data_IF_984179118321
#
_entry.id   IF_984179118321
#
_cell.length_a   1.000
_cell.length_b   1.000
_cell.length_c   1.000
_cell.angle_alpha   90.00
_cell.angle_beta   90.00
_cell.angle_gamma   90.00
#
_symmetry.space_group_name_H-M   'P 1'
#
loop_
_entity.id
_entity.type
_entity.pdbx_description
1 polymer ?
#
# COMPACT_ATOMS: atom_id res chain seq x y z
N UNK A 1 -17.81 39.81 -30.33
CA UNK A 1 -18.15 38.92 -29.80
C UNK A 1 -17.47 37.28 -29.48
N UNK A 2 -16.65 37.09 -30.41
CA UNK A 2 -15.71 35.63 -30.24
C UNK A 2 -15.28 35.57 -29.22
N UNK A 3 -14.62 35.92 -28.58
CA UNK A 3 -13.54 36.25 -27.15
C UNK A 3 -14.45 35.89 -25.84
N UNK A 4 -15.73 36.24 -25.72
CA UNK A 4 -16.85 36.07 -24.98
C UNK A 4 -16.86 34.07 -24.86
N UNK A 5 -17.01 34.19 -26.04
CA UNK A 5 -18.07 32.75 -26.30
C UNK A 5 -16.34 31.87 -25.88
N UNK A 6 -15.50 32.32 -26.17
CA UNK A 6 -14.45 31.12 -26.39
C UNK A 6 -13.60 31.36 -24.71
N UNK A 7 -14.11 32.30 -23.73
CA UNK A 7 -13.78 32.67 -22.47
C UNK A 7 -15.11 31.41 -21.78
N UNK A 8 -15.93 31.71 -21.95
CA UNK A 8 -17.05 30.82 -21.17
C UNK A 8 -16.74 29.22 -21.43
N UNK A 9 -16.20 28.63 -22.77
CA UNK A 9 -16.08 27.36 -23.45
C UNK A 9 -15.17 27.02 -22.67
N UNK A 10 -14.16 27.62 -22.31
CA UNK A 10 -12.55 27.01 -21.50
C UNK A 10 -12.98 27.30 -20.16
N UNK A 11 -13.99 28.00 -19.74
CA UNK A 11 -14.32 28.29 -17.92
C UNK A 11 -14.98 26.53 -18.08
N UNK A 12 -15.60 26.65 -18.83
CA UNK A 12 -16.26 25.63 -18.32
C UNK A 12 -15.90 23.79 -18.96
N UNK A 13 -14.84 24.08 -19.51
CA UNK A 13 -13.83 22.44 -19.74
C UNK A 13 -13.15 22.48 -18.42
N UNK A 14 -12.53 23.71 -17.85
CA UNK A 14 -11.73 23.61 -16.80
C UNK A 14 -12.80 23.25 -15.36
N UNK A 15 -14.05 23.92 -15.45
CA UNK A 15 -14.44 23.41 -14.23
C UNK A 15 -14.38 21.03 -14.57
N UNK A 16 -15.12 20.71 -15.66
CA UNK A 16 -15.06 19.64 -15.64
C UNK A 16 -14.05 19.03 -15.55
N UNK A 17 -12.93 19.37 -15.87
CA UNK A 17 -11.72 18.59 -15.84
C UNK A 17 -11.40 18.70 -14.04
N UNK A 18 -11.71 20.13 -13.04
CA UNK A 18 -11.41 20.15 -12.30
C UNK A 18 -12.27 18.89 -11.43
N UNK A 19 -13.26 18.91 -11.88
CA UNK A 19 -14.45 17.78 -11.36
C UNK A 19 -13.68 16.56 -11.13
N UNK A 20 -13.49 15.82 -12.72
CA UNK A 20 -12.55 14.73 -12.54
C UNK A 20 -11.39 14.18 -11.83
N UNK A 21 -10.35 15.47 -11.98
CA UNK A 21 -9.12 15.38 -10.83
C UNK A 21 -9.84 15.67 -9.42
N UNK A 22 -11.00 16.19 -8.94
CA UNK A 22 -11.31 16.28 -7.26
C UNK A 22 -11.57 14.79 -7.43
N UNK A 23 -12.32 14.31 -8.00
CA UNK A 23 -13.15 12.70 -8.24
C UNK A 23 -11.93 11.34 -7.96
N UNK A 24 -11.04 11.86 -8.94
CA UNK A 24 -10.22 10.76 -9.11
C UNK A 24 -9.43 10.68 -7.65
N UNK A 25 -8.87 11.87 -7.08
CA UNK A 25 -7.80 11.64 -6.19
C UNK A 25 -8.34 11.82 -4.46
N UNK A 26 -10.12 11.95 -4.38
CA UNK A 26 -10.70 10.80 -3.32
C UNK A 26 -11.16 9.76 -3.37
N UNK A 27 -10.96 9.02 -4.56
CA UNK A 27 -10.64 7.43 -4.95
C UNK A 27 -9.55 6.85 -4.60
N UNK A 28 -8.45 7.45 -5.14
CA UNK A 28 -7.14 6.91 -4.45
C UNK A 28 -6.62 7.21 -3.19
N UNK A 29 -6.65 8.41 -2.36
CA UNK A 29 -6.99 8.82 -1.21
C UNK A 29 -7.47 7.25 -0.58
N UNK A 30 -8.83 7.05 -1.10
CA UNK A 30 -9.59 6.35 -0.25
C UNK A 30 -8.94 4.82 -0.37
N UNK A 31 -8.65 4.65 -1.28
CA UNK A 31 -7.95 3.10 -1.88
C UNK A 31 -6.52 2.99 -0.96
N UNK A 32 -5.61 4.46 -0.64
CA UNK A 32 -4.30 4.35 0.08
C UNK A 32 -4.77 3.95 1.56
N UNK A 33 -5.84 5.05 2.15
CA UNK A 33 -6.34 4.59 3.46
C UNK A 33 -6.88 2.93 3.92
N UNK A 34 -7.26 2.48 2.74
CA UNK A 34 -8.26 1.15 3.35
C UNK A 34 -6.87 0.64 3.29
N UNK A 35 -5.87 0.01 2.45
CA UNK A 35 -4.77 -0.51 2.30
C UNK A 35 -3.72 -0.54 3.33
N UNK A 36 -3.28 1.13 3.87
CA UNK A 36 -2.90 1.15 5.13
C UNK A 36 -3.72 0.34 6.73
N UNK A 37 -5.19 0.38 5.93
CA UNK A 37 -5.83 -0.20 7.55
C UNK A 37 -5.79 -2.09 7.13
N UNK A 38 -5.71 -2.33 5.99
CA UNK A 38 -5.65 -3.54 6.15
C UNK A 38 -4.36 -4.24 6.08
N UNK A 39 -2.96 -3.34 6.06
CA UNK A 39 -1.78 -3.97 6.82
C UNK A 39 -2.15 -3.74 7.77
N UNK A 40 -2.51 -3.24 8.46
CA UNK A 40 -2.80 -3.32 10.30
C UNK A 40 -3.01 -4.30 10.75
N UNK A 41 -4.52 -4.20 9.89
CA UNK A 41 -5.32 -5.50 10.76
C UNK A 41 -4.80 -6.83 10.33
N UNK A 42 -4.05 -7.38 9.02
CA UNK A 42 -3.06 -8.33 8.76
C UNK A 42 -1.97 -8.31 9.74
N UNK A 43 -1.49 -7.02 10.23
CA UNK A 43 0.17 -7.28 10.80
C UNK A 43 0.14 -7.45 12.61
N UNK A 44 -1.33 -7.14 12.95
CA UNK A 44 -1.68 -7.91 14.89
C UNK A 44 -2.15 -9.46 14.58
N UNK A 45 -2.03 -10.31 13.75
CA UNK A 45 -2.68 -11.84 14.01
C UNK A 45 -1.12 -12.30 13.49
N UNK A 46 -0.37 -11.83 13.09
CA UNK A 46 0.70 -12.13 12.64
C UNK A 46 1.87 -11.64 13.54
N UNK A 47 2.18 -10.59 13.93
CA UNK A 47 2.67 -10.92 15.24
C UNK A 47 2.29 -11.61 16.55
N UNK A 48 1.06 -11.76 16.91
CA UNK A 48 0.98 -12.59 18.18
C UNK A 48 1.17 -14.15 16.92
N UNK A 49 1.07 -14.62 16.11
CA UNK A 49 1.82 -15.94 15.63
C UNK A 49 3.32 -15.92 15.84
N UNK A 50 4.24 -14.68 15.48
CA UNK A 50 5.52 -14.45 15.37
C UNK A 50 5.95 -14.30 17.52
N UNK A 51 4.89 -13.81 18.03
CA UNK A 51 4.89 -13.81 19.30
C UNK A 51 4.94 -15.04 20.05
N UNK A 52 3.89 -15.61 19.78
CA UNK A 52 3.92 -17.64 19.85
C UNK A 52 5.06 -18.46 19.85
N UNK A 53 5.42 -18.51 18.45
CA UNK A 53 6.43 -18.95 17.72
C UNK A 53 7.93 -18.50 18.32
N UNK A 54 8.05 -17.52 18.92
CA UNK A 54 8.96 -17.03 19.38
C UNK A 54 8.91 -17.02 21.19
N UNK A 55 7.90 -17.36 21.36
CA UNK A 55 7.79 -18.35 23.48
C UNK A 55 7.76 -19.57 22.98
N UNK A 56 7.67 -20.60 21.77
CA UNK A 56 7.71 -21.67 21.77
C UNK A 56 9.20 -22.35 21.71
N UNK A 57 9.95 -21.20 21.18
CA UNK A 57 11.30 -21.51 19.94
C UNK A 57 12.27 -20.85 21.28
N UNK A 58 13.56 -21.48 21.51
CA UNK A 58 14.85 -20.80 22.31
C UNK A 58 15.14 -19.97 21.05
N UNK A 59 14.83 -18.78 21.15
CA UNK A 59 14.70 -17.95 19.37
C UNK A 59 16.15 -16.84 19.79
N UNK A 60 17.05 -16.95 19.22
CA UNK A 60 18.08 -16.27 19.28
C UNK A 60 17.93 -14.70 18.46
N UNK A 61 18.29 -13.50 19.93
CA UNK A 61 18.18 -12.36 19.41
C UNK A 61 18.47 -12.25 17.64
N UNK A 62 19.53 -12.81 17.31
CA UNK A 62 20.31 -12.50 16.26
C UNK A 62 18.95 -12.66 14.56
N UNK A 63 18.30 -13.46 15.34
CA UNK A 63 16.82 -13.46 14.21
C UNK A 63 15.62 -12.60 14.34
N UNK A 64 15.57 -11.77 15.36
CA UNK A 64 14.71 -11.35 15.44
C UNK A 64 14.36 -10.04 14.37
N UNK A 65 15.42 -9.44 14.03
CA UNK A 65 15.45 -8.59 12.94
C UNK A 65 14.54 -9.15 11.61
N UNK A 66 15.14 -10.19 11.29
CA UNK A 66 15.14 -11.70 10.07
C UNK A 66 13.41 -11.78 10.36
N UNK A 67 12.64 -12.15 10.88
CA UNK A 67 11.67 -12.33 11.61
C UNK A 67 10.52 -11.15 11.31
N UNK A 68 11.32 -10.02 12.22
CA UNK A 68 9.96 -8.55 11.87
C UNK A 68 10.10 -8.38 10.50
N UNK A 69 11.12 -8.41 9.88
CA UNK A 69 11.22 -8.36 8.67
C UNK A 69 10.39 -9.22 7.43
N UNK A 70 9.89 -10.77 7.72
CA UNK A 70 9.14 -11.17 7.05
C UNK A 70 8.00 -11.65 7.42
N UNK A 71 7.57 -10.95 8.68
CA UNK A 71 6.35 -10.79 9.23
C UNK A 71 5.72 -9.47 8.45
N UNK A 72 6.47 -8.30 8.26
CA UNK A 72 5.93 -7.09 7.75
C UNK A 72 5.75 -7.57 6.01
N UNK A 73 6.82 -7.40 5.86
CA UNK A 73 6.74 -8.43 4.27
C UNK A 73 5.58 -8.96 3.55
N UNK A 74 5.36 -10.21 4.84
CA UNK A 74 3.97 -10.98 4.38
C UNK A 74 2.68 -10.02 3.96
N UNK A 75 2.75 -9.14 5.20
CA UNK A 75 1.58 -8.47 6.08
C UNK A 75 1.32 -7.16 4.69
N UNK A 76 2.44 -6.62 4.11
CA UNK A 76 2.39 -5.50 3.13
C UNK A 76 1.91 -6.24 1.56
N UNK A 77 2.12 -7.79 1.61
CA UNK A 77 2.27 -8.38 0.37
C UNK A 77 0.33 -8.81 -0.05
N UNK A 78 0.03 -9.02 1.45
CA UNK A 78 -1.69 -9.59 1.22
C UNK A 78 -2.04 -8.03 0.54
N UNK A 79 -1.77 -6.97 2.10
CA UNK A 79 -2.63 -6.17 2.10
C UNK A 79 -2.21 -5.02 0.50
N UNK A 80 -1.44 -4.93 -0.06
CA UNK A 80 -1.23 -4.13 -0.97
C UNK A 80 -2.17 -5.45 -2.30
N UNK A 81 -1.98 -6.22 -2.41
CA UNK A 81 -2.60 -7.05 -3.05
C UNK A 81 -4.52 -6.61 -2.87
N UNK A 82 -4.93 -7.05 -2.09
CA UNK A 82 -6.26 -6.64 -1.39
C UNK A 82 -6.82 -5.39 -2.06
N UNK A 83 -5.92 -4.26 -1.90
CA UNK A 83 -6.41 -2.38 -1.30
C UNK A 83 -6.32 -2.47 -2.90
N UNK A 84 -5.00 -2.82 -3.45
CA UNK A 84 -5.11 -2.46 -5.17
C UNK A 84 -6.09 -3.23 -6.14
N UNK A 85 -6.52 -4.42 -5.92
CA UNK A 85 -7.43 -5.41 -6.62
C UNK A 85 -9.04 -3.93 -6.56
N UNK A 86 -9.44 -3.51 -5.55
CA UNK A 86 -10.44 -2.74 -5.51
C UNK A 86 -10.07 -1.37 -6.41
N UNK A 87 -8.73 -1.02 -6.17
CA UNK A 87 -8.32 0.46 -6.92
C UNK A 87 -8.53 0.01 -8.92
N UNK A 88 -9.02 0.91 -9.32
CA UNK A 88 -9.50 1.62 -10.88
C UNK A 88 -8.06 1.82 -11.83
N UNK A 89 -6.81 2.68 -11.13
CA UNK A 89 -5.97 2.92 -11.99
C UNK A 89 -4.75 3.01 -11.16
N UNK A 90 -3.24 2.26 -11.95
CA UNK A 90 -1.88 2.38 -11.63
C UNK A 90 -1.94 1.28 -10.59
N UNK A 91 -1.75 0.16 -10.01
CA UNK A 91 -1.51 -0.55 -9.31
C UNK A 91 0.10 -0.69 -8.22
N UNK A 92 1.18 -0.45 -9.07
CA UNK A 92 2.16 -0.62 -9.29
C UNK A 92 2.61 0.47 -8.10
N UNK A 93 2.15 2.03 -8.38
CA UNK A 93 2.57 3.27 -7.78
C UNK A 93 1.47 3.30 -6.35
N UNK A 94 0.33 3.44 -6.52
CA UNK A 94 -0.34 2.96 -4.91
C UNK A 94 0.16 1.73 -4.55
N UNK A 95 0.61 0.47 -4.98
CA UNK A 95 1.14 -0.20 -4.01
C UNK A 95 2.48 0.19 -3.42
N UNK A 96 3.46 0.81 -3.92
CA UNK A 96 4.74 1.60 -3.37
C UNK A 96 4.58 2.13 -2.38
N UNK A 97 3.30 3.38 -2.37
CA UNK A 97 2.92 4.11 -1.43
C UNK A 97 2.47 3.35 -0.44
N UNK A 98 1.76 1.90 -0.44
CA UNK A 98 1.09 1.80 0.59
C UNK A 98 2.04 1.05 1.42
N UNK A 99 3.15 -0.05 0.87
CA UNK A 99 4.21 -0.45 1.24
C UNK A 99 5.07 0.55 1.51
N UNK A 100 5.52 1.76 1.18
CA UNK A 100 6.48 2.82 1.79
C UNK A 100 6.33 3.06 2.98
N UNK A 101 4.61 3.74 2.96
CA UNK A 101 4.01 4.30 4.57
C UNK A 101 4.24 3.21 5.31
N UNK A 102 3.32 1.72 5.20
CA UNK A 102 3.56 1.14 6.03
C UNK A 102 5.01 0.51 6.69
N UNK A 103 5.85 0.21 5.87
CA UNK A 103 7.22 -0.02 6.24
C UNK A 103 7.92 1.13 6.97
N UNK A 104 7.50 2.37 6.68
CA UNK A 104 7.92 3.45 7.54
C UNK A 104 7.05 3.18 8.99
N UNK A 105 6.02 3.19 8.91
CA UNK A 105 5.63 2.80 10.40
C UNK A 105 5.77 1.96 11.16
N UNK A 106 6.60 0.52 11.00
CA UNK A 106 6.74 -0.11 11.01
C UNK A 106 8.54 -0.11 11.81
N UNK A 107 9.12 0.79 11.07
CA UNK A 107 10.45 1.06 11.67
C UNK A 107 10.55 2.21 13.02
N UNK A 108 9.79 3.08 12.77
CA UNK A 108 9.07 4.18 13.80
C UNK A 108 8.80 3.15 15.05
N UNK A 109 7.56 2.01 14.73
CA UNK A 109 7.49 1.46 15.97
C UNK A 109 8.71 0.50 16.56
N UNK A 110 9.46 0.19 15.84
CA UNK A 110 10.60 -0.78 16.03
C UNK A 110 11.59 0.24 17.18
N UNK A 111 12.04 0.69 16.53
CA UNK A 111 12.72 2.08 17.42
C UNK A 111 11.70 2.92 18.61
N UNK A 112 10.70 2.69 18.95
CA UNK A 112 10.17 2.40 20.46
C UNK A 112 10.54 1.77 21.13
N UNK A 113 10.87 0.08 20.37
CA UNK A 113 10.72 -0.74 21.19
C UNK A 113 12.34 -0.87 21.46
N UNK A 114 13.23 -0.29 20.57
CA UNK A 114 14.67 -0.27 20.76
C UNK A 114 14.78 0.44 21.56
N UNK A 115 14.37 1.67 21.95
CA UNK A 115 14.82 3.16 22.76
C UNK A 115 16.18 3.55 22.33
N UNK A 116 16.04 3.41 21.21
CA UNK A 116 16.92 4.22 20.05
C UNK A 116 16.84 4.30 18.38
N UNK A 117 17.18 5.33 18.11
CA UNK A 117 17.46 5.95 16.69
C UNK A 117 18.23 4.87 16.10
N UNK A 118 18.11 4.59 15.01
CA UNK A 118 19.64 3.44 14.30
C UNK A 118 19.40 3.26 13.04
N UNK A 119 19.62 4.09 12.02
CA UNK A 119 19.35 4.06 10.64
C UNK A 119 20.88 3.16 10.05
N UNK A 120 20.27 1.63 9.95
CA UNK A 120 21.13 0.31 10.19
C UNK A 120 20.62 -0.17 8.46
N UNK A 121 21.33 -1.12 8.18
CA UNK A 121 21.03 -2.17 6.69
C UNK A 121 19.84 -2.62 7.13
N UNK A 122 19.42 -3.03 8.37
CA UNK A 122 17.80 -3.44 8.93
C UNK A 122 17.26 -2.62 8.21
N UNK A 123 17.08 -1.25 8.71
CA UNK A 123 16.19 -0.13 8.02
C UNK A 123 16.15 -0.20 7.12
N UNK A 124 17.01 -0.01 5.72
CA UNK A 124 17.24 0.52 4.56
C UNK A 124 16.07 -0.82 3.92
N UNK A 125 16.78 -1.89 4.56
CA UNK A 125 16.45 -3.45 3.47
C UNK A 125 14.99 -3.65 4.08
N UNK A 126 14.66 -3.07 4.92
CA UNK A 126 13.01 -2.99 5.48
C UNK A 126 11.92 -1.81 4.76
N UNK A 127 12.90 -1.06 4.25
CA UNK A 127 11.77 -0.03 3.54
C UNK A 127 12.17 0.07 2.20
N UNK A 128 13.40 -0.91 1.66
CA UNK A 128 13.44 -1.26 0.06
C UNK A 128 12.53 -2.12 -0.04
N UNK A 129 12.15 -3.02 0.88
CA UNK A 129 11.29 -4.51 0.24
C UNK A 129 9.95 -3.99 0.50
N UNK A 130 9.54 -2.84 1.16
CA UNK A 130 7.87 -1.97 1.46
C UNK A 130 7.83 -1.83 0.07
N UNK A 131 8.76 -0.99 -0.77
CA UNK A 131 8.74 -0.50 -1.83
C UNK A 131 8.70 -1.25 -3.05
N UNK A 132 9.23 -2.32 -3.21
CA UNK A 132 9.61 -3.21 -4.37
C UNK A 132 8.62 -4.72 -3.92
N UNK A 133 7.84 -4.75 -3.02
CA UNK A 133 7.02 -5.87 -2.69
C UNK A 133 5.54 -5.20 -2.99
N UNK A 134 6.03 -3.82 -2.08
CA UNK A 134 4.16 -3.35 -2.37
C UNK A 134 4.07 -2.76 -4.06
N UNK A 135 5.07 -2.50 -4.52
CA UNK A 135 4.91 -2.70 -6.04
C UNK A 135 4.60 -3.63 -7.14
N UNK A 136 5.08 -5.01 -6.54
CA UNK A 136 4.80 -5.90 -7.30
C UNK A 136 3.62 -6.23 -7.42
N UNK A 137 3.61 -6.53 -5.84
CA UNK A 137 1.68 -7.01 -5.31
C UNK A 137 0.96 -5.98 -5.92
N UNK A 138 1.08 -4.54 -5.91
CA UNK A 138 0.13 -3.87 -6.10
C UNK A 138 -0.12 -4.03 -7.76
N UNK A 139 0.76 -4.37 -8.47
CA UNK A 139 0.48 -4.78 -10.01
C UNK A 139 -0.41 -5.98 -9.77
N UNK A 140 0.10 -6.90 -9.04
CA UNK A 140 -0.47 -8.16 -9.34
C UNK A 140 -2.06 -8.20 -8.84
N UNK A 141 -2.58 -7.19 -7.88
CA UNK A 141 -3.85 -6.90 -7.34
C UNK A 141 -4.58 -6.35 -8.36
N UNK A 142 -4.48 -5.27 -9.06
CA UNK A 142 -5.06 -4.43 -10.09
C UNK A 142 -5.46 -5.68 -11.43
N UNK A 143 -4.28 -6.12 -11.72
CA UNK A 143 -4.41 -7.01 -12.67
C UNK A 143 -5.04 -8.20 -12.45
N UNK A 144 -5.26 -8.39 -11.60
CA UNK A 144 -6.45 -9.57 -11.00
C UNK A 144 -8.07 -9.10 -11.34
N UNK A 145 -8.07 -7.93 -10.68
CA UNK A 145 -9.51 -7.70 -10.69
C UNK A 145 -9.80 -6.71 -12.41
N UNK A 146 -9.02 -6.97 -12.95
CA UNK A 146 -9.03 -6.09 -14.53
C UNK A 146 -9.97 -7.38 -15.07
N UNK A 147 -9.05 -8.53 -14.61
CA UNK A 147 -9.29 -10.06 -15.66
C UNK A 147 -10.82 -10.41 -15.20
N UNK A 148 -10.88 -10.44 -13.78
CA UNK A 148 -12.41 -10.61 -13.07
C UNK A 148 -13.29 -9.79 -13.65
N UNK A 149 -13.31 -8.57 -13.81
CA UNK A 149 -13.93 -7.35 -14.73
C UNK A 149 -14.28 -8.00 -16.18
N UNK A 150 -13.26 -7.88 -16.82
CA UNK A 150 -13.02 -8.51 -18.42
C UNK A 150 -14.17 -10.17 -18.80
N UNK A 151 -13.89 -10.58 -18.13
CA UNK A 151 -14.61 -11.87 -18.13
C UNK A 151 -16.22 -11.96 -17.36
N UNK A 152 -16.69 -10.89 -16.68
CA UNK A 152 -18.39 -10.73 -16.26
C UNK A 152 -18.79 -10.37 -17.15
N UNK A 153 -18.15 -9.25 -18.14
CA UNK A 153 -18.21 -8.01 -19.17
C UNK A 153 -19.24 -9.23 -20.62
N UNK A 154 -18.15 -9.78 -20.53
CA UNK A 154 -18.49 -11.26 -21.65
C UNK A 154 -19.46 -12.34 -21.52
N UNK A 155 -20.05 -12.55 -20.38
CA UNK A 155 -21.12 -13.53 -20.25
C UNK A 155 -22.42 -12.39 -19.88
N UNK A 156 -22.16 -11.14 -19.83
CA UNK A 156 -23.53 -10.35 -20.77
C UNK A 156 -23.94 -10.23 -21.78
#
# INVERSE_FOLDING_TARGET
MRNFILSHHIRSKNRKLKKHYEKKDRSRLFYLLSGIAMSILITVPMFFILAFAMRITSFPEEYLSPALLITAAASITIAAFYSTAASSTKGWFNGCIVGFIYMLLVVIIKWCFEGSVSINKDVITMLLTGLLMGSVFGMAGLNASTLVSKYKNQKK
#
